data_IF_215385867276
#
_entry.id   IF_215385867276
#
_cell.length_a   1.000
_cell.length_b   1.000
_cell.length_c   1.000
_cell.angle_alpha   90.00
_cell.angle_beta   90.00
_cell.angle_gamma   90.00
#
_symmetry.space_group_name_H-M   'P 1'
#
loop_
_entity.id
_entity.type
_entity.pdbx_description
1 polymer ?
#
# COMPACT_ATOMS: atom_id res chain seq x y z
N UNK A 1 -13.15 -16.49 -15.39
CA UNK A 1 -12.99 -14.98 -15.79
C UNK A 1 -13.52 -14.66 -13.97
N UNK A 2 -12.38 -13.99 -13.41
CA UNK A 2 -12.29 -13.61 -12.36
C UNK A 2 -13.59 -12.70 -11.84
N UNK A 3 -14.47 -12.84 -11.24
CA UNK A 3 -15.23 -12.05 -11.14
C UNK A 3 -14.75 -10.17 -10.45
N UNK A 4 -15.90 -9.46 -10.28
CA UNK A 4 -15.41 -8.05 -9.51
C UNK A 4 -14.55 -8.31 -8.07
N UNK A 5 -13.42 -8.76 -8.20
CA UNK A 5 -12.43 -8.82 -7.04
C UNK A 5 -12.08 -7.01 -6.43
N UNK A 6 -12.44 -7.16 -4.86
CA UNK A 6 -11.78 -5.53 -5.03
C UNK A 6 -10.68 -6.37 -4.32
N UNK A 7 -9.40 -5.80 -4.39
CA UNK A 7 -8.51 -6.43 -3.95
C UNK A 7 -8.17 -5.56 -2.32
N UNK A 8 -8.87 -4.27 -2.31
CA UNK A 8 -8.20 -3.99 -1.24
C UNK A 8 -10.02 -3.70 -0.48
N UNK A 9 -10.25 -3.41 0.60
CA UNK A 9 -11.74 -3.67 1.00
C UNK A 9 -11.35 -3.14 2.56
N UNK A 10 -12.54 -1.96 2.71
CA UNK A 10 -12.04 -1.26 4.44
C UNK A 10 -10.92 -1.07 5.04
N UNK A 11 -9.89 -1.76 4.57
CA UNK A 11 -8.24 -1.35 5.09
C UNK A 11 -8.00 -0.12 5.85
N UNK A 12 -7.83 -0.13 6.91
CA UNK A 12 -7.59 0.95 7.99
C UNK A 12 -6.29 0.49 8.67
N UNK A 13 -4.94 1.66 8.38
CA UNK A 13 -3.86 1.09 8.89
C UNK A 13 -2.86 2.48 9.33
N UNK A 14 -2.16 2.38 10.26
CA UNK A 14 -1.12 3.55 10.47
C UNK A 14 -0.13 3.06 10.70
N UNK A 15 1.46 3.85 9.98
CA UNK A 15 2.35 3.00 10.80
C UNK A 15 3.53 4.65 10.97
N UNK A 16 4.07 4.48 12.15
CA UNK A 16 4.53 5.52 12.49
C UNK A 16 6.37 5.63 11.90
N UNK A 17 6.71 6.83 11.85
CA UNK A 17 8.12 6.95 11.22
C UNK A 17 8.97 6.09 12.17
N UNK A 18 9.64 5.50 10.88
CA UNK A 18 10.97 4.78 11.69
C UNK A 18 10.29 3.26 12.39
N UNK A 19 8.75 3.21 11.78
CA UNK A 19 8.12 1.78 12.38
C UNK A 19 8.90 0.39 11.28
N UNK A 20 9.38 -0.78 11.43
CA UNK A 20 9.09 -1.63 10.69
C UNK A 20 7.77 -2.44 10.45
N UNK A 21 7.23 -2.63 9.42
CA UNK A 21 5.80 -3.43 8.96
C UNK A 21 5.57 -3.84 8.03
N UNK A 22 4.40 -4.99 8.16
CA UNK A 22 4.83 -6.04 6.93
C UNK A 22 3.06 -6.24 6.66
N UNK A 23 2.63 -6.37 5.06
CA UNK A 23 1.70 -7.11 5.12
C UNK A 23 1.46 -8.83 4.59
N UNK A 24 1.03 -9.67 5.63
CA UNK A 24 1.27 -10.99 5.59
C UNK A 24 -0.38 -11.27 5.49
N UNK A 25 -0.50 -12.58 3.92
CA UNK A 25 -1.90 -13.27 3.74
C UNK A 25 -1.89 -13.96 2.70
N UNK A 26 -2.87 -14.67 2.34
CA UNK A 26 -2.74 -15.26 0.68
C UNK A 26 -2.74 -14.75 -0.45
N UNK A 27 -2.38 -15.84 -1.23
CA UNK A 27 -1.94 -14.82 -2.78
C UNK A 27 -3.92 -14.07 -3.03
N UNK A 28 -3.66 -12.99 -3.56
CA UNK A 28 -4.81 -12.00 -3.98
C UNK A 28 -5.68 -11.42 -2.91
N UNK A 29 -5.36 -11.69 -1.74
CA UNK A 29 -5.97 -10.67 -0.45
C UNK A 29 -5.34 -9.40 -0.26
N UNK A 30 -4.81 -8.61 -1.86
CA UNK A 30 -4.39 -7.18 -1.62
C UNK A 30 -3.23 -6.64 -1.28
N UNK A 31 -2.05 -7.29 -0.59
CA UNK A 31 -0.72 -7.35 -0.30
C UNK A 31 0.12 -6.57 -1.32
N UNK A 32 0.38 -6.78 -2.68
CA UNK A 32 0.80 -5.90 -3.85
C UNK A 32 0.08 -4.44 -3.97
N UNK A 33 -0.83 -4.48 -4.37
CA UNK A 33 -2.04 -3.69 -4.42
C UNK A 33 -1.99 -2.75 -3.86
N UNK A 34 -1.84 -2.96 -2.10
CA UNK A 34 -1.95 -2.19 -1.44
C UNK A 34 -0.27 -1.30 -1.34
N UNK A 35 0.94 -1.85 -1.35
CA UNK A 35 1.41 -1.44 -1.24
C UNK A 35 1.84 -0.40 -2.99
N UNK A 36 1.41 -0.88 -4.40
CA UNK A 36 1.91 -0.09 -5.33
C UNK A 36 0.89 1.46 -4.94
N UNK A 37 -0.38 1.15 -3.77
CA UNK A 37 -0.87 2.64 -3.89
C UNK A 37 0.16 3.18 -2.55
N UNK A 38 0.37 3.06 -1.53
CA UNK A 38 1.19 3.87 -1.12
C UNK A 38 2.13 4.06 -1.38
N UNK A 39 2.88 3.49 -2.82
CA UNK A 39 4.43 3.86 -3.59
C UNK A 39 3.96 4.42 -4.33
N UNK A 40 2.54 5.06 -5.14
CA UNK A 40 2.16 5.73 -6.19
C UNK A 40 2.70 5.08 -7.05
N UNK A 41 2.89 3.87 -7.16
CA UNK A 41 2.63 2.67 -8.75
C UNK A 41 1.37 2.64 -8.90
N UNK A 42 0.03 2.40 -8.35
CA UNK A 42 -1.08 2.89 -8.84
C UNK A 42 -2.32 3.70 -7.53
N UNK A 43 -3.53 3.90 -8.31
CA UNK A 43 -4.20 4.76 -7.01
C UNK A 43 -5.54 4.03 -6.76
N UNK A 44 -5.88 4.72 -5.64
CA UNK A 44 -6.86 3.83 -5.05
C UNK A 44 -7.96 4.10 -5.60
N UNK A 45 -8.74 3.36 -5.78
CA UNK A 45 -10.72 3.32 -6.45
C UNK A 45 -11.57 4.39 -5.82
N UNK A 46 -10.99 4.35 -4.78
CA UNK A 46 -11.75 4.71 -3.17
C UNK A 46 -10.94 5.05 -1.89
N UNK A 47 -11.36 6.06 -1.10
CA UNK A 47 -10.45 6.08 0.42
C UNK A 47 -9.59 7.57 0.40
N UNK A 48 -8.88 6.85 1.30
CA UNK A 48 -7.63 8.24 1.35
C UNK A 48 -6.05 7.25 1.43
N UNK A 49 -5.48 7.98 0.84
CA UNK A 49 -3.59 7.21 1.19
C UNK A 49 -2.66 8.24 1.45
N UNK A 50 -1.95 8.02 2.87
CA UNK A 50 -1.14 9.05 2.63
C UNK A 50 0.15 8.60 3.14
N UNK A 51 1.37 9.20 2.54
CA UNK A 51 2.39 8.96 3.26
C UNK A 51 3.32 10.23 3.30
N UNK A 52 4.00 10.08 4.79
CA UNK A 52 4.60 11.35 5.53
C UNK A 52 3.78 12.68 5.28
N UNK A 53 2.76 12.65 5.51
CA UNK A 53 1.53 13.70 5.43
C UNK A 53 1.75 14.20 4.19
N UNK A 54 1.82 14.00 3.02
CA UNK A 54 1.67 13.61 1.40
C UNK A 54 0.42 13.17 0.78
N UNK A 55 -0.23 13.23 0.47
CA UNK A 55 -1.44 12.74 -0.20
C UNK A 55 -1.04 11.64 -1.48
N UNK A 56 -1.38 10.41 -1.23
CA UNK A 56 -0.99 9.70 -2.94
C UNK A 56 -2.36 8.62 -3.23
N UNK A 57 -3.11 9.16 -2.97
CA UNK A 57 -4.71 8.62 -3.44
C UNK A 57 -4.74 8.87 -5.14
N UNK A 58 -4.38 9.85 -5.87
CA UNK A 58 -4.47 10.40 -7.24
C UNK A 58 -3.13 10.90 -7.54
N UNK A 59 -1.85 10.72 -6.83
CA UNK A 59 -1.10 11.30 -7.73
C UNK A 59 0.52 10.29 -6.91
N UNK A 60 1.15 10.46 -8.15
CA UNK A 60 2.80 10.02 -7.99
C UNK A 60 3.94 10.59 -6.89
N UNK A 61 3.89 10.33 -6.03
CA UNK A 61 5.25 11.14 -5.50
C UNK A 61 6.48 10.46 -5.38
N UNK A 62 7.71 11.02 -5.83
CA UNK A 62 8.83 10.76 -6.03
C UNK A 62 9.53 10.03 -4.03
N UNK A 63 8.90 9.26 -3.82
CA UNK A 63 10.09 8.71 -2.38
C UNK A 63 11.26 8.37 -2.78
N UNK A 64 11.79 9.00 -1.29
CA UNK A 64 13.19 8.56 -0.97
C UNK A 64 12.58 6.76 -0.48
N UNK A 65 13.81 5.40 -0.45
CA UNK A 65 13.13 4.39 -0.47
C UNK A 65 13.97 3.99 0.76
N UNK A 66 14.10 4.91 1.98
CA UNK A 66 14.30 5.10 3.27
C UNK A 66 12.92 4.20 3.87
N UNK A 67 12.20 4.45 3.84
CA UNK A 67 10.56 4.59 4.55
C UNK A 67 9.98 3.19 4.67
N UNK A 68 10.38 2.20 3.70
CA UNK A 68 9.84 0.92 3.60
C UNK A 68 10.81 -0.28 3.61
N UNK A 69 10.95 -1.12 4.37
CA UNK A 69 11.51 -1.86 4.62
C UNK A 69 11.00 -3.56 4.17
N UNK A 70 10.67 -3.58 2.98
CA UNK A 70 10.02 -5.39 2.12
C UNK A 70 11.29 -6.14 2.98
N UNK A 71 10.86 -6.78 3.73
CA UNK A 71 11.90 -8.24 4.36
C UNK A 71 11.07 -9.38 3.20
N UNK A 72 11.89 -9.83 2.82
CA UNK A 72 11.98 -11.50 1.60
C UNK A 72 11.83 -12.42 2.48
N UNK A 73 11.17 -12.75 3.09
CA UNK A 73 11.38 -14.13 4.04
C UNK A 73 11.48 -15.54 2.72
N UNK A 74 12.81 -16.37 2.74
CA UNK A 74 12.31 -17.32 1.96
C UNK A 74 11.30 -18.69 2.34
#
# INVERSE_FOLDING_TARGET
MYGRLRAVDGLTMGVRSRECFGLLGVNGAGKTTTFDILTGQSFATSGTARINKRDVTEQIVSFEYSDISVIKNN
#
